data_IF_407420189748
#
_entry.id   IF_407420189748
#
_cell.length_a   1.000
_cell.length_b   1.000
_cell.length_c   1.000
_cell.angle_alpha   90.00
_cell.angle_beta   90.00
_cell.angle_gamma   90.00
#
_symmetry.space_group_name_H-M   'P 1'
#
loop_
_entity.id
_entity.type
_entity.pdbx_description
1 polymer ?
#
# COMPACT_ATOMS: atom_id res chain seq x y z
N UNK A 1 9.82 11.96 -13.63
CA UNK A 1 8.52 11.27 -12.95
C UNK A 1 7.27 12.06 -12.26
N UNK A 2 6.35 11.47 -12.45
CA UNK A 2 5.02 12.27 -11.58
C UNK A 2 4.11 11.77 -11.35
N UNK A 3 4.05 12.48 -9.43
CA UNK A 3 3.27 11.76 -8.72
C UNK A 3 1.63 12.01 -8.87
N UNK A 4 0.98 11.27 -8.61
CA UNK A 4 -0.54 11.67 -8.07
C UNK A 4 -1.25 11.19 -7.20
N UNK A 5 -2.40 11.54 -6.76
CA UNK A 5 -3.05 11.14 -5.54
C UNK A 5 -4.52 10.81 -6.16
N UNK A 6 -4.75 10.10 -5.48
CA UNK A 6 -6.59 9.78 -5.96
C UNK A 6 -6.93 9.66 -7.24
N UNK A 7 -5.83 9.22 -8.33
CA UNK A 7 -6.08 9.03 -10.08
C UNK A 7 -6.47 8.43 -10.52
N UNK A 8 -6.73 7.35 -9.75
CA UNK A 8 -7.32 6.16 -9.64
C UNK A 8 -6.89 5.22 -11.42
N UNK A 9 -5.54 4.73 -11.52
CA UNK A 9 -5.03 4.39 -12.67
C UNK A 9 -5.53 3.55 -13.67
N UNK A 10 -6.63 2.79 -12.74
CA UNK A 10 -7.61 1.38 -12.96
C UNK A 10 -7.15 0.15 -13.07
N UNK A 11 -8.06 -0.45 -13.10
CA UNK A 11 -7.38 -1.91 -12.83
C UNK A 11 -6.38 -3.18 -14.06
N UNK A 12 -6.73 -2.10 -15.25
CA UNK A 12 -5.28 -2.98 -15.75
C UNK A 12 -4.30 -2.60 -15.82
N UNK A 13 -3.72 -1.38 -14.99
CA UNK A 13 -2.31 -0.50 -14.99
C UNK A 13 -2.11 -1.32 -13.69
N UNK A 14 -3.03 -1.19 -12.72
CA UNK A 14 -2.43 -1.45 -11.24
C UNK A 14 -2.13 -3.15 -11.53
N UNK A 15 -2.66 -4.54 -12.08
CA UNK A 15 -2.77 -5.67 -12.16
C UNK A 15 -1.27 -5.50 -13.10
N UNK A 16 -1.00 -5.12 -14.15
CA UNK A 16 0.25 -5.00 -14.95
C UNK A 16 1.45 -4.66 -14.24
N UNK A 17 1.53 -3.38 -13.09
CA UNK A 17 2.22 -3.25 -12.29
C UNK A 17 2.48 -3.90 -11.33
N UNK A 18 1.51 -4.63 -10.67
CA UNK A 18 1.74 -5.82 -9.05
C UNK A 18 2.46 -7.07 -9.93
N UNK A 19 1.89 -7.55 -11.34
CA UNK A 19 2.42 -8.54 -12.00
C UNK A 19 3.89 -8.68 -12.30
N UNK A 20 4.10 -7.32 -12.44
CA UNK A 20 5.71 -6.92 -12.79
C UNK A 20 6.65 -7.41 -11.54
N UNK A 21 6.09 -7.00 -10.35
CA UNK A 21 6.72 -6.43 -8.92
C UNK A 21 6.66 -7.92 -8.31
N UNK A 22 5.30 -8.39 -8.19
CA UNK A 22 4.67 -9.43 -7.40
C UNK A 22 4.74 -11.06 -7.92
N UNK A 23 5.64 -11.95 -8.06
CA UNK A 23 5.53 -12.90 -9.15
C UNK A 23 4.29 -14.38 -8.85
N UNK A 24 3.53 -14.02 -7.40
CA UNK A 24 2.49 -14.46 -6.97
C UNK A 24 1.46 -13.74 -7.01
N UNK A 25 1.36 -12.54 -7.92
CA UNK A 25 0.49 -12.16 -8.00
C UNK A 25 -0.79 -12.68 -9.20
N UNK A 26 -1.84 -12.62 -8.69
CA UNK A 26 -3.03 -12.91 -9.26
C UNK A 26 -4.14 -11.45 -9.45
N UNK A 27 -4.55 -11.43 -10.87
CA UNK A 27 -5.50 -10.21 -11.48
C UNK A 27 -6.76 -10.52 -10.13
N UNK A 28 -6.95 -9.36 -9.87
CA UNK A 28 -7.81 -7.94 -8.70
C UNK A 28 -8.68 -7.16 -9.02
N UNK A 29 -9.90 -6.95 -8.65
CA UNK A 29 -10.23 -5.73 -8.62
C UNK A 29 -9.96 -5.00 -7.51
N UNK A 30 -9.45 -3.98 -7.88
CA UNK A 30 -8.62 -2.78 -7.02
C UNK A 30 -9.90 -1.80 -6.83
N UNK A 31 -11.23 -1.85 -6.99
CA UNK A 31 -11.66 -0.76 -7.40
C UNK A 31 -12.68 -0.66 -5.40
N UNK A 32 -13.26 -2.03 -4.87
CA UNK A 32 -13.37 -1.74 -3.60
C UNK A 32 -12.65 -1.19 -2.82
N UNK A 33 -10.98 -1.37 -2.82
CA UNK A 33 -9.91 -1.03 -2.15
C UNK A 33 -9.76 0.25 -2.08
N UNK A 34 -9.58 1.06 -3.12
CA UNK A 34 -9.42 2.80 -3.69
C UNK A 34 -10.41 3.37 -3.46
N UNK A 35 -11.72 2.85 -3.48
CA UNK A 35 -13.01 3.51 -2.75
C UNK A 35 -12.80 3.73 -1.32
N UNK A 36 -12.43 2.54 0.11
CA UNK A 36 -12.71 3.06 1.22
C UNK A 36 -10.65 3.37 1.50
N UNK A 37 -9.94 3.73 0.72
CA UNK A 37 -8.90 4.27 0.76
C UNK A 37 -8.68 6.02 1.39
N UNK A 38 -7.93 6.16 2.09
CA UNK A 38 -7.54 7.06 2.62
C UNK A 38 -7.42 8.31 1.79
N UNK A 39 -6.39 7.62 0.80
CA UNK A 39 -5.72 7.99 -0.07
C UNK A 39 -4.48 6.91 -0.93
N UNK A 40 -4.09 7.61 -2.00
CA UNK A 40 -3.18 6.31 -2.56
C UNK A 40 -2.59 7.33 -3.62
N UNK A 41 -0.95 6.93 -4.23
CA UNK A 41 -0.43 7.72 -4.25
C UNK A 41 0.20 6.43 -5.83
N UNK A 42 0.22 7.37 -7.01
CA UNK A 42 0.35 6.29 -8.16
C UNK A 42 1.49 7.25 -9.17
N UNK A 43 3.02 6.66 -9.26
CA UNK A 43 4.44 6.95 -9.93
C UNK A 43 3.97 6.90 -11.41
N UNK A 44 4.30 7.73 -12.15
CA UNK A 44 4.08 7.78 -13.76
C UNK A 44 5.56 7.89 -14.16
N UNK A 45 6.03 7.18 -15.13
CA UNK A 45 7.51 7.92 -16.12
C UNK A 45 6.48 7.53 -17.40
N UNK A 46 6.21 8.12 -18.31
CA UNK A 46 6.48 8.61 -19.53
C UNK A 46 5.07 7.82 -20.06
N UNK A 47 4.02 8.98 -19.23
CA UNK A 47 2.43 7.36 -19.13
C UNK A 47 2.58 6.59 -18.90
N UNK A 48 3.24 5.78 -18.08
CA UNK A 48 3.14 4.40 -17.52
C UNK A 48 3.46 4.28 -15.78
N UNK A 49 2.35 3.70 -15.44
CA UNK A 49 2.56 3.58 -14.02
C UNK A 49 3.38 2.66 -13.82
N UNK A 50 4.55 3.07 -13.01
CA UNK A 50 5.66 2.68 -12.42
C UNK A 50 6.27 2.52 -10.97
N UNK A 51 4.99 2.74 -9.99
CA UNK A 51 4.76 2.44 -8.63
C UNK A 51 3.41 2.72 -7.60
N UNK A 52 3.08 2.17 -6.81
CA UNK A 52 2.08 2.66 -6.21
C UNK A 52 2.39 2.33 -4.79
N UNK A 53 1.57 3.04 -4.05
CA UNK A 53 1.24 3.38 -2.65
C UNK A 53 -0.24 3.38 -2.22
N UNK A 54 -0.64 2.41 -1.23
CA UNK A 54 -2.30 2.34 -0.73
C UNK A 54 -1.68 3.13 0.80
N UNK A 55 -3.23 4.30 1.37
CA UNK A 55 -3.05 4.40 2.30
C UNK A 55 -4.82 4.33 3.30
N UNK A 56 -4.46 3.04 3.57
CA UNK A 56 -6.06 2.28 4.07
C UNK A 56 -6.15 3.26 5.54
N UNK A 57 -7.30 3.28 5.93
CA UNK A 57 -6.98 4.05 7.71
C UNK A 57 -8.79 3.35 8.51
N UNK A 58 -8.74 3.86 9.51
CA UNK A 58 -9.55 3.25 10.54
C UNK A 58 -10.91 4.61 10.72
N UNK A 59 -10.70 5.58 9.76
CA UNK A 59 -12.00 6.42 9.83
C UNK A 59 -11.57 7.57 10.97
N UNK A 60 -10.13 7.39 11.41
CA UNK A 60 -10.06 8.03 12.49
C UNK A 60 -8.85 9.21 12.70
N UNK A 61 -7.90 8.53 13.62
CA UNK A 61 -6.61 8.92 13.65
C UNK A 61 -5.34 8.18 13.01
N UNK A 62 -5.72 6.71 12.34
CA UNK A 62 -4.67 6.01 12.20
C UNK A 62 -4.94 5.65 10.64
N UNK A 63 -3.81 5.33 10.31
CA UNK A 63 -3.64 5.24 8.68
C UNK A 63 -2.93 4.13 8.60
N UNK A 64 -2.39 3.21 7.81
CA UNK A 64 -1.90 1.97 7.23
C UNK A 64 -1.34 1.89 6.17
N UNK A 65 -0.05 1.79 5.69
CA UNK A 65 0.46 1.80 4.49
C UNK A 65 0.47 0.25 3.78
N UNK A 66 0.40 -0.09 2.83
CA UNK A 66 -0.50 -0.99 2.05
C UNK A 66 0.18 -0.91 0.52
N UNK A 67 0.90 -2.08 0.15
CA UNK A 67 0.56 -2.43 -1.00
C UNK A 67 2.10 -1.46 -2.15
N UNK A 68 2.91 -1.31 -0.96
CA UNK A 68 4.07 -0.40 -1.78
C UNK A 68 4.56 -0.85 -2.56
N UNK A 69 4.47 -0.39 -3.87
CA UNK A 69 4.98 -1.09 -5.10
C UNK A 69 5.85 -0.71 -6.09
N UNK A 70 7.01 -0.95 -6.76
CA UNK A 70 7.48 0.03 -7.54
C UNK A 70 7.93 -1.21 -8.92
N UNK A 71 7.79 -0.57 -10.18
CA UNK A 71 7.83 -1.62 -10.91
C UNK A 71 9.49 -2.15 -10.87
N UNK A 72 9.94 -3.30 -11.30
CA UNK A 72 11.83 -3.83 -11.28
C UNK A 72 12.42 -2.80 -12.41
N UNK A 73 11.91 -2.20 -12.98
CA UNK A 73 13.01 -1.71 -13.80
C UNK A 73 13.44 -0.06 -13.43
N UNK A 74 12.42 0.36 -12.28
CA UNK A 74 12.51 1.54 -12.04
C UNK A 74 12.70 1.37 -10.16
N UNK A 75 13.14 0.27 -9.96
CA UNK A 75 14.08 -0.20 -8.44
C UNK A 75 15.10 0.82 -8.62
N UNK A 76 14.98 0.69 -7.01
CA UNK A 76 16.65 1.66 -6.71
C UNK A 76 17.10 2.78 -7.30
N UNK A 77 15.74 3.59 -7.05
CA UNK A 77 16.09 4.81 -7.98
C UNK A 77 15.66 5.87 -7.04
N UNK A 78 15.32 5.72 -5.70
CA UNK A 78 14.31 6.05 -5.00
C UNK A 78 13.15 6.79 -4.90
N UNK A 79 12.03 5.96 -5.57
CA UNK A 79 10.80 5.92 -6.46
C UNK A 79 10.31 5.47 -4.99
N UNK A 80 10.26 4.62 -3.99
CA UNK A 80 9.60 3.79 -3.53
C UNK A 80 9.72 4.87 -1.71
N UNK A 81 10.68 5.47 -1.74
CA UNK A 81 10.94 6.40 -0.86
C UNK A 81 9.90 7.67 -1.08
N UNK A 82 9.99 8.25 -2.30
CA UNK A 82 9.21 8.96 -2.60
C UNK A 82 7.71 8.87 -2.57
N UNK A 83 7.24 7.64 -2.85
CA UNK A 83 5.86 7.60 -2.64
C UNK A 83 5.62 7.18 -1.08
N UNK A 84 6.25 6.89 -0.36
CA UNK A 84 5.95 6.34 0.90
C UNK A 84 6.08 7.69 1.91
N UNK A 85 7.31 8.48 1.94
CA UNK A 85 7.13 9.95 1.90
C UNK A 85 5.83 11.06 1.61
N UNK A 86 5.63 11.12 -0.03
CA UNK A 86 4.42 11.42 -0.36
C UNK A 86 2.98 10.87 0.58
N UNK A 87 2.99 9.76 0.89
CA UNK A 87 1.57 9.07 1.51
C UNK A 87 1.56 9.39 2.97
N UNK A 88 2.81 9.98 3.64
CA UNK A 88 3.21 10.23 4.93
C UNK A 88 2.36 11.49 5.31
N UNK A 89 2.96 12.38 4.23
CA UNK A 89 2.51 14.10 4.19
C UNK A 89 1.19 14.04 3.83
N UNK A 90 0.37 13.87 2.73
CA UNK A 90 -1.05 13.24 2.80
C UNK A 90 -1.48 12.91 3.67
N UNK A 91 -1.20 12.12 4.48
CA UNK A 91 -1.85 11.07 5.87
C UNK A 91 -1.69 12.64 7.06
N UNK A 92 -0.96 12.85 7.03
CA UNK A 92 -0.25 14.25 7.97
C UNK A 92 -1.46 15.71 7.48
N UNK A 93 -1.70 15.69 6.61
CA UNK A 93 -2.48 17.20 6.02
C UNK A 93 -3.82 16.65 5.93
N UNK A 94 -4.45 15.60 6.29
CA UNK A 94 -5.75 14.79 6.33
C UNK A 94 -6.14 14.68 7.70
N UNK A 95 -4.63 15.15 8.84
CA UNK A 95 -5.25 15.11 9.61
C UNK A 95 -4.78 12.88 10.87
N UNK A 96 -4.25 12.44 10.06
CA UNK A 96 -3.88 11.13 10.75
C UNK A 96 -3.14 11.77 12.06
N UNK A 97 -2.71 10.81 13.48
CA UNK A 97 -2.17 11.05 13.94
C UNK A 97 -0.78 9.79 13.64
N UNK A 98 -1.70 8.70 13.81
CA UNK A 98 -0.24 7.44 13.00
C UNK A 98 -0.29 6.75 12.26
N UNK A 99 0.54 6.82 11.34
CA UNK A 99 0.22 5.71 10.12
C UNK A 99 1.46 4.57 10.59
N UNK A 100 0.61 3.40 10.23
CA UNK A 100 1.54 2.23 10.28
C UNK A 100 2.05 1.91 9.18
N UNK A 101 2.95 0.42 9.40
CA UNK A 101 3.46 -0.17 8.49
C UNK A 101 3.63 -1.38 8.74
N UNK A 102 3.19 -2.55 7.76
CA UNK A 102 4.00 -4.12 8.49
C UNK A 102 4.80 -4.13 7.03
N UNK A 103 5.88 -5.24 7.69
CA UNK A 103 7.15 -5.51 6.50
C UNK A 103 7.32 -6.70 6.99
N UNK A 104 7.97 -7.07 5.88
CA UNK A 104 9.35 -8.13 6.12
C UNK A 104 10.34 -7.66 6.23
N UNK A 105 11.36 -8.21 6.76
CA UNK A 105 12.83 -8.35 7.62
C UNK A 105 13.34 -7.61 6.56
N UNK A 106 13.82 -8.08 5.38
CA UNK A 106 14.64 -7.31 4.82
C UNK A 106 14.35 -5.94 3.73
N UNK A 107 13.07 -5.34 4.25
CA UNK A 107 12.56 -3.98 4.05
C UNK A 107 12.52 -2.77 5.34
N UNK A 108 13.24 -3.29 6.41
CA UNK A 108 13.14 -2.63 7.58
C UNK A 108 13.99 -1.47 7.47
N UNK A 109 15.26 -1.82 7.14
CA UNK A 109 15.94 -0.79 6.62
C UNK A 109 15.39 0.40 5.78
N UNK A 110 14.64 0.22 4.87
CA UNK A 110 13.74 0.95 4.06
C UNK A 110 12.95 2.02 4.82
N UNK A 111 12.49 1.44 5.64
CA UNK A 111 10.90 1.97 6.10
C UNK A 111 11.68 2.79 7.17
N UNK A 112 12.49 2.45 7.81
CA UNK A 112 13.20 2.88 8.94
C UNK A 112 13.98 4.34 8.16
N UNK A 113 14.39 4.40 7.25
CA UNK A 113 15.22 5.71 6.29
C UNK A 113 13.96 6.43 6.04
N UNK A 114 12.69 5.74 5.49
CA UNK A 114 11.42 6.78 5.53
C UNK A 114 11.13 7.86 6.84
N UNK A 115 11.77 7.16 7.87
CA UNK A 115 11.04 7.54 9.19
C UNK A 115 10.39 6.92 10.52
N UNK A 116 9.77 5.74 9.73
CA UNK A 116 9.30 5.07 11.01
C UNK A 116 9.93 4.26 11.82
N UNK A 117 9.75 3.99 13.04
CA UNK A 117 9.92 3.85 14.22
C UNK A 117 9.45 1.94 14.71
N UNK A 118 10.54 1.09 14.68
CA UNK A 118 10.08 -0.31 14.90
C UNK A 118 9.12 -0.71 15.97
N UNK A 119 8.19 -1.43 15.97
CA UNK A 119 7.18 -1.46 17.16
C UNK A 119 6.71 -2.67 17.14
N UNK A 120 6.29 -3.33 18.05
CA UNK A 120 6.08 -4.76 18.53
C UNK A 120 4.21 -4.76 17.93
N UNK A 121 4.24 -5.86 16.43
CA UNK A 121 3.05 -6.25 16.08
C UNK A 121 3.03 -7.25 15.26
N UNK A 122 1.39 -7.31 15.27
CA UNK A 122 1.46 -8.99 14.90
C UNK A 122 0.50 -9.08 13.55
N UNK A 123 0.23 -10.08 13.01
CA UNK A 123 -0.58 -10.66 11.83
C UNK A 123 -1.49 -11.91 11.80
N UNK A 124 -2.35 -11.86 12.20
CA UNK A 124 -3.21 -13.01 12.22
C UNK A 124 -3.84 -13.48 10.91
N UNK A 125 -3.15 -14.37 9.98
CA UNK A 125 -3.55 -14.52 8.42
C UNK A 125 -4.81 -15.83 8.91
N UNK A 126 -6.05 -15.10 8.54
CA UNK A 126 -7.11 -15.84 8.73
C UNK A 126 -7.40 -17.31 8.35
N UNK A 127 -7.22 -17.14 6.53
CA UNK A 127 -6.98 -18.26 5.54
C UNK A 127 -6.28 -19.28 6.14
N UNK A 128 -4.71 -18.88 6.50
CA UNK A 128 -3.61 -20.15 6.85
C UNK A 128 -4.27 -20.72 8.44
N UNK A 129 -4.91 -20.36 9.38
CA UNK A 129 -5.55 -20.64 10.58
C UNK A 129 -7.04 -21.10 10.41
N UNK A 130 -7.49 -21.29 9.04
CA UNK A 130 -8.40 -22.24 8.40
C UNK A 130 -9.77 -21.48 8.94
N UNK A 131 -9.54 -20.26 8.83
CA UNK A 131 -10.79 -19.58 9.29
C UNK A 131 -11.19 -18.56 7.69
N UNK A 132 -12.27 -18.80 7.30
CA UNK A 132 -12.80 -18.14 5.70
C UNK A 132 -13.50 -16.97 6.47
N UNK A 133 -14.19 -16.21 4.87
CA UNK A 133 -15.50 -15.17 4.99
C UNK A 133 -16.70 -15.45 5.46
N UNK A 134 -16.85 -16.92 5.50
CA UNK A 134 -18.15 -17.04 6.02
C UNK A 134 -18.31 -17.32 7.52
N UNK A 135 -17.07 -17.54 8.18
CA UNK A 135 -16.80 -17.43 9.56
C UNK A 135 -16.91 -16.31 9.99
N UNK A 136 -16.41 -15.43 9.36
CA UNK A 136 -15.47 -14.49 10.05
C UNK A 136 -17.13 -13.12 10.02
N UNK A 137 -17.85 -13.80 9.09
CA UNK A 137 -19.39 -12.94 8.92
C UNK A 137 -20.17 -13.51 10.02
N UNK A 138 -20.05 -14.52 10.46
CA UNK A 138 -20.79 -15.17 11.39
C UNK A 138 -20.61 -14.72 12.85
N UNK A 139 -19.32 -14.44 12.99
CA UNK A 139 -18.85 -13.82 14.43
C UNK A 139 -19.40 -12.12 14.13
N UNK A 140 -19.15 -11.03 12.88
CA UNK A 140 -19.84 -10.19 13.40
C UNK A 140 -21.26 -10.02 12.63
N UNK A 141 -22.20 -11.24 12.62
CA UNK A 141 -23.76 -10.71 12.28
C UNK A 141 -24.00 -10.85 13.84
#
# INVERSE_FOLDING_TARGET
MLLRSKDNPGNEALNRLFRAAWSNHSPRDFQPVLRQSLTYISAYVDGHLIGFVNVAWDGGKHAFLMDTTVNPDHQRCGIGKQLVREAVSLASELGIEWVHVDYKSPFKRFYESCGFQPTNAGLYHLEKRGVTKKDVQKITA
#
